data_IF_296302679052
#
_entry.id   IF_296302679052
#
_cell.length_a   1.000
_cell.length_b   1.000
_cell.length_c   1.000
_cell.angle_alpha   90.00
_cell.angle_beta   90.00
_cell.angle_gamma   90.00
#
_symmetry.space_group_name_H-M   'P 1'
#
loop_
_entity.id
_entity.type
_entity.pdbx_description
1 polymer ?
#
# COMPACT_ATOMS: atom_id res chain seq x y z
N UNK A 1 12.70 4.30 -6.28
CA UNK A 1 10.77 4.42 -5.72
C UNK A 1 10.69 6.05 -6.37
N UNK A 2 11.60 6.84 -5.64
CA UNK A 2 11.06 8.42 -6.32
C UNK A 2 11.30 8.20 -7.59
N UNK A 3 12.34 7.62 -8.55
CA UNK A 3 12.42 7.25 -9.65
C UNK A 3 11.57 6.90 -10.41
N UNK A 4 10.69 6.13 -9.99
CA UNK A 4 9.30 5.40 -10.86
C UNK A 4 8.25 6.41 -10.53
N UNK A 5 8.22 7.47 -9.45
CA UNK A 5 7.21 8.21 -9.81
C UNK A 5 7.31 9.25 -10.11
N UNK A 6 8.60 9.77 -10.56
CA UNK A 6 8.91 10.68 -11.69
C UNK A 6 8.53 10.88 -13.05
N UNK A 7 9.08 9.02 -13.27
CA UNK A 7 8.83 8.39 -14.81
C UNK A 7 7.27 8.19 -15.04
N UNK A 8 6.40 7.79 -14.37
CA UNK A 8 4.74 7.97 -13.97
C UNK A 8 4.66 8.95 -14.15
N UNK A 9 4.40 10.48 -13.16
CA UNK A 9 4.70 11.53 -12.92
C UNK A 9 4.73 12.70 -13.71
N UNK A 10 5.94 12.00 -14.91
CA UNK A 10 6.63 13.11 -15.05
C UNK A 10 6.95 14.18 -14.14
N UNK A 11 7.06 14.05 -12.92
CA UNK A 11 7.55 14.94 -12.03
C UNK A 11 9.22 15.30 -12.06
N UNK A 12 9.91 16.25 -11.56
CA UNK A 12 11.40 16.16 -11.40
C UNK A 12 11.94 16.31 -10.15
N UNK A 13 11.48 15.47 -9.05
CA UNK A 13 11.48 15.39 -7.73
C UNK A 13 13.46 14.96 -7.85
N UNK A 14 13.73 15.50 -6.54
CA UNK A 14 15.22 15.00 -6.58
C UNK A 14 15.16 13.58 -6.03
N UNK A 15 15.11 12.32 -6.94
CA UNK A 15 15.54 11.28 -6.22
C UNK A 15 16.98 10.82 -5.54
N UNK A 16 16.74 11.16 -4.17
CA UNK A 16 18.26 11.07 -2.78
C UNK A 16 17.95 9.10 -3.01
N UNK A 17 19.55 8.47 -2.31
CA UNK A 17 19.73 7.31 -2.28
C UNK A 17 19.42 7.19 -0.32
N UNK A 18 19.02 8.64 0.46
CA UNK A 18 19.17 8.27 2.01
C UNK A 18 17.78 8.01 2.28
N UNK A 19 17.51 7.24 3.14
CA UNK A 19 16.07 7.22 4.16
C UNK A 19 15.75 8.14 4.90
N UNK A 20 14.60 8.51 4.49
CA UNK A 20 13.73 9.47 5.27
C UNK A 20 13.86 10.76 4.68
N UNK A 21 14.43 11.08 3.15
CA UNK A 21 14.35 12.38 2.65
C UNK A 21 13.25 13.11 2.53
N UNK A 22 11.65 12.73 2.85
CA UNK A 22 10.88 13.31 2.33
C UNK A 22 9.69 12.85 3.63
N UNK A 23 9.49 14.68 4.97
CA UNK A 23 8.74 14.64 5.70
C UNK A 23 7.32 14.66 5.04
N UNK A 24 7.21 15.32 4.32
CA UNK A 24 5.50 15.34 3.14
C UNK A 24 5.66 15.07 2.04
N UNK A 25 4.34 13.99 1.82
CA UNK A 25 4.66 12.92 0.73
C UNK A 25 4.22 13.86 -0.34
N UNK A 26 5.28 13.16 -1.57
CA UNK A 26 4.73 14.18 -2.82
C UNK A 26 3.84 13.31 -4.04
N UNK A 27 2.72 14.53 -4.11
CA UNK A 27 1.81 14.23 -4.61
C UNK A 27 1.74 14.20 -6.41
N UNK A 28 1.34 13.36 -7.47
CA UNK A 28 1.38 13.55 -8.79
C UNK A 28 0.42 12.68 -9.44
N UNK A 29 -0.54 13.86 -10.11
CA UNK A 29 -1.83 13.27 -10.74
C UNK A 29 -1.58 12.77 -12.25
N UNK A 30 -1.82 11.83 -13.08
CA UNK A 30 -1.49 11.22 -14.12
C UNK A 30 -2.83 11.00 -14.76
N UNK A 31 -3.17 11.24 -16.30
CA UNK A 31 -4.20 11.40 -16.82
C UNK A 31 -4.37 9.51 -16.99
N UNK A 32 -5.76 8.61 -16.94
CA UNK A 32 -5.52 7.70 -17.50
C UNK A 32 -5.96 7.48 -18.94
N UNK A 33 -5.03 6.67 -20.02
CA UNK A 33 -5.36 6.87 -21.17
C UNK A 33 -6.34 5.54 -21.16
N UNK A 34 -7.27 6.17 -22.21
CA UNK A 34 -8.88 5.15 -22.50
C UNK A 34 -9.08 4.99 -23.91
N UNK A 35 -8.61 4.20 -24.29
CA UNK A 35 -8.92 4.02 -26.18
C UNK A 35 -10.72 4.60 -26.12
N UNK A 36 -11.56 3.88 -25.79
CA UNK A 36 -12.91 4.10 -25.45
C UNK A 36 -13.15 5.50 -25.34
N UNK A 37 -12.25 6.24 -24.58
CA UNK A 37 -12.72 7.82 -24.66
C UNK A 37 -12.40 8.52 -25.54
N UNK A 38 -11.55 8.00 -26.46
CA UNK A 38 -10.89 8.26 -27.49
C UNK A 38 -11.81 8.07 -28.81
N UNK A 39 -12.13 6.67 -28.94
CA UNK A 39 -13.12 6.52 -29.88
C UNK A 39 -14.69 7.20 -29.69
N UNK A 40 -14.86 7.27 -28.68
CA UNK A 40 -16.19 7.83 -28.37
C UNK A 40 -16.18 9.14 -28.93
N UNK A 41 -15.11 9.84 -28.52
CA UNK A 41 -14.90 11.61 -28.73
C UNK A 41 -15.18 11.72 -30.48
N UNK A 42 -14.25 10.65 -30.96
CA UNK A 42 -14.32 10.45 -32.67
C UNK A 42 -15.41 10.85 -32.80
N UNK A 43 -16.10 9.61 -32.64
CA UNK A 43 -17.83 9.82 -33.13
C UNK A 43 -18.64 11.04 -32.75
N UNK A 44 -18.46 11.49 -31.56
CA UNK A 44 -19.19 12.61 -31.15
C UNK A 44 -19.15 13.85 -31.49
N UNK A 45 -17.26 14.37 -31.86
CA UNK A 45 -17.15 15.17 -32.07
C UNK A 45 -17.17 15.93 -31.28
N UNK A 46 -17.17 15.89 -29.97
CA UNK A 46 -17.33 16.76 -28.30
C UNK A 46 -16.06 17.91 -28.28
N UNK A 47 -16.78 19.09 -28.18
CA UNK A 47 -15.66 20.12 -27.88
C UNK A 47 -14.64 20.12 -26.82
N UNK A 48 -14.89 19.12 -26.28
CA UNK A 48 -13.95 18.96 -24.53
C UNK A 48 -13.73 16.89 -24.30
N UNK A 49 -13.02 16.76 -24.10
CA UNK A 49 -11.87 15.37 -23.84
C UNK A 49 -11.95 15.52 -22.46
N UNK A 50 -12.57 14.92 -21.27
CA UNK A 50 -12.09 15.07 -20.37
C UNK A 50 -11.66 13.56 -19.90
N UNK A 51 -10.30 13.13 -19.24
CA UNK A 51 -10.04 11.82 -19.40
C UNK A 51 -9.99 11.64 -17.47
N UNK A 52 -10.30 10.51 -17.04
CA UNK A 52 -9.58 10.27 -15.80
C UNK A 52 -8.52 10.17 -15.22
N UNK A 53 -8.36 10.36 -14.09
CA UNK A 53 -6.90 10.93 -13.33
C UNK A 53 -6.81 10.05 -12.69
N UNK A 54 -5.19 9.63 -11.70
CA UNK A 54 -5.21 8.52 -11.23
C UNK A 54 -4.28 9.10 -9.95
N UNK A 55 -4.51 9.54 -8.61
CA UNK A 55 -3.40 10.12 -8.32
C UNK A 55 -2.00 9.33 -7.60
N UNK A 56 -0.52 9.48 -7.79
CA UNK A 56 0.20 8.96 -6.93
C UNK A 56 0.65 9.71 -5.67
N UNK A 57 1.03 9.05 -4.57
CA UNK A 57 1.56 9.73 -3.86
C UNK A 57 2.98 9.10 -2.88
N UNK A 58 3.77 9.47 -3.25
CA UNK A 58 5.13 9.26 -2.79
C UNK A 58 5.26 9.50 -1.51
N UNK A 59 5.01 8.27 -1.03
CA UNK A 59 5.49 8.11 0.73
C UNK A 59 6.94 7.95 1.04
N UNK A 60 7.20 8.19 2.25
CA UNK A 60 8.61 8.31 2.69
C UNK A 60 8.38 6.48 3.13
N UNK A 61 9.74 6.21 2.86
CA UNK A 61 10.20 4.27 3.02
C UNK A 61 9.81 4.20 4.43
N UNK A 62 8.81 2.83 5.09
CA UNK A 62 8.68 2.13 5.99
C UNK A 62 10.14 1.42 6.81
N UNK A 63 10.04 1.77 7.84
CA UNK A 63 11.30 1.28 8.81
C UNK A 63 10.86 0.16 9.58
N UNK A 64 11.40 -0.94 9.93
CA UNK A 64 11.27 -1.67 11.31
C UNK A 64 10.40 -1.59 12.27
N UNK A 65 9.25 -1.39 12.60
CA UNK A 65 9.05 -0.81 14.82
C UNK A 65 8.63 0.84 14.32
N UNK A 66 7.61 0.79 13.21
CA UNK A 66 7.02 2.15 12.83
C UNK A 66 5.42 1.84 13.33
N UNK A 67 4.95 1.23 13.25
CA UNK A 67 4.35 0.69 14.43
C UNK A 67 3.77 0.86 15.79
N UNK A 68 4.39 1.17 16.45
CA UNK A 68 5.28 1.05 17.71
C UNK A 68 5.51 3.01 18.35
N UNK A 69 5.04 3.39 17.03
CA UNK A 69 4.72 4.85 17.22
C UNK A 69 5.39 5.79 17.79
N UNK A 70 6.85 5.56 17.31
CA UNK A 70 8.11 6.54 17.29
C UNK A 70 7.96 7.51 16.20
N UNK A 71 7.43 8.62 16.10
CA UNK A 71 8.21 9.59 15.54
C UNK A 71 7.17 9.31 13.70
N UNK A 72 8.26 9.64 13.28
CA UNK A 72 8.00 9.64 11.38
C UNK A 72 7.28 8.47 10.87
N UNK A 73 6.63 7.01 11.95
CA UNK A 73 5.71 5.52 11.46
C UNK A 73 4.38 5.95 11.86
N UNK A 74 3.87 7.11 12.39
CA UNK A 74 2.90 7.30 12.94
C UNK A 74 2.15 8.28 11.64
N UNK A 75 2.99 9.35 10.82
CA UNK A 75 2.36 9.93 9.83
C UNK A 75 2.42 9.35 8.42
N UNK A 76 3.89 8.04 8.53
CA UNK A 76 3.48 7.38 7.23
C UNK A 76 2.12 6.40 7.00
N UNK A 77 1.87 6.17 8.47
CA UNK A 77 0.45 5.01 8.27
C UNK A 77 -0.61 5.77 7.77
N UNK A 78 -0.49 7.19 8.67
CA UNK A 78 -1.37 7.92 8.28
C UNK A 78 -1.89 8.49 6.85
N UNK A 79 -0.52 8.54 6.07
CA UNK A 79 -0.79 8.87 4.24
C UNK A 79 -0.73 7.38 3.80
N UNK A 80 -0.72 6.51 4.06
CA UNK A 80 -0.84 4.98 3.32
C UNK A 80 -2.92 4.61 3.90
N UNK A 81 -3.23 5.39 5.11
CA UNK A 81 -4.60 5.11 4.75
C UNK A 81 -5.24 5.82 4.60
N UNK A 82 -4.61 7.02 4.47
CA UNK A 82 -5.63 8.08 3.08
C UNK A 82 -5.94 7.31 1.34
N UNK A 83 -4.97 6.50 0.80
CA UNK A 83 -4.60 5.64 -0.75
C UNK A 83 -5.64 4.90 -0.39
N UNK A 84 -6.37 4.24 -1.81
CA UNK A 84 -7.15 3.41 -2.04
C UNK A 84 -6.08 2.00 -2.14
N UNK A 85 -5.02 2.28 -2.77
CA UNK A 85 -4.39 0.96 -2.95
C UNK A 85 -2.95 1.42 -3.05
N UNK A 86 -2.26 0.35 -2.78
CA UNK A 86 -0.77 0.22 -2.30
C UNK A 86 0.26 -0.04 -3.39
N UNK A 87 1.14 0.77 -4.14
CA UNK A 87 2.11 0.11 -4.98
C UNK A 87 3.44 -0.30 -4.54
N UNK A 88 3.48 -1.29 -3.97
CA UNK A 88 5.05 -2.08 -3.10
C UNK A 88 5.87 -2.22 -3.53
N UNK A 89 7.06 -1.51 -3.76
CA UNK A 89 8.38 -1.35 -4.39
C UNK A 89 9.01 -1.77 -3.67
N UNK A 90 9.63 -3.20 -4.47
CA UNK A 90 10.12 -4.20 -3.63
C UNK A 90 12.30 -4.22 -4.13
N UNK A 91 13.02 -3.87 -3.70
CA UNK A 91 14.13 -4.24 -3.98
C UNK A 91 14.91 -5.70 -4.59
N UNK A 92 14.92 -5.87 -5.39
CA UNK A 92 15.30 -7.40 -5.82
C UNK A 92 16.95 -7.32 -6.62
N UNK A 93 17.33 -6.70 -6.53
CA UNK A 93 19.23 -6.51 -6.79
C UNK A 93 19.93 -6.20 -6.22
N UNK A 94 21.33 -6.43 -5.98
CA UNK A 94 22.36 -6.12 -5.88
C UNK A 94 23.08 -5.20 -6.29
N UNK A 95 23.12 -4.24 -5.19
CA UNK A 95 24.46 -2.94 -5.73
C UNK A 95 25.51 -2.63 -4.50
N UNK A 96 26.81 -2.73 -4.15
CA UNK A 96 27.71 -2.63 -3.69
C UNK A 96 27.04 -0.93 -2.67
N UNK A 97 26.97 -0.30 -4.46
CA UNK A 97 26.99 1.47 -4.16
C UNK A 97 26.03 1.87 -3.20
N UNK A 98 24.68 0.74 -3.25
CA UNK A 98 23.18 1.35 -2.60
C UNK A 98 23.22 0.74 -1.41
N UNK A 99 23.42 1.26 -0.12
CA UNK A 99 23.61 1.06 1.20
C UNK A 99 21.67 0.21 1.24
N UNK A 100 21.64 -1.00 1.92
CA UNK A 100 20.48 -1.66 2.45
C UNK A 100 20.24 -1.65 3.80
N UNK A 101 18.81 -1.23 4.27
CA UNK A 101 18.43 -1.21 5.34
C UNK A 101 19.06 -2.31 6.61
N UNK A 102 19.07 -3.43 5.80
CA UNK A 102 19.36 -5.23 6.61
C UNK A 102 20.40 -5.33 6.40
N UNK A 103 21.36 -4.79 5.43
CA UNK A 103 22.95 -5.25 5.32
C UNK A 103 22.78 -6.28 4.23
N UNK A 104 21.55 -7.05 3.67
CA UNK A 104 21.67 -8.17 2.78
C UNK A 104 20.32 -7.89 1.96
N UNK A 105 20.30 -8.30 0.61
CA UNK A 105 19.12 -8.19 -0.09
C UNK A 105 18.43 -8.96 -0.12
N UNK A 106 16.89 -9.15 0.46
CA UNK A 106 15.80 -10.03 1.04
C UNK A 106 14.18 -9.95 0.27
N UNK A 107 14.20 -9.61 -0.60
CA UNK A 107 12.90 -9.21 -1.38
C UNK A 107 11.80 -10.11 -0.71
N UNK A 108 11.65 -11.47 -0.32
CA UNK A 108 10.66 -11.97 0.63
C UNK A 108 10.54 -11.33 1.96
N UNK A 109 11.69 -11.24 2.47
CA UNK A 109 11.36 -10.87 3.93
C UNK A 109 11.38 -9.42 3.95
N UNK A 110 11.91 -8.38 3.31
CA UNK A 110 11.73 -6.92 3.01
C UNK A 110 9.96 -6.67 2.76
N UNK A 111 8.93 -7.90 1.73
CA UNK A 111 8.02 -7.49 1.68
C UNK A 111 7.09 -8.17 3.36
N UNK A 112 7.92 -9.36 3.50
CA UNK A 112 6.86 -9.85 5.08
C UNK A 112 6.61 -8.79 6.41
N UNK A 113 8.47 -7.87 6.35
CA UNK A 113 8.38 -6.76 7.25
C UNK A 113 7.28 -5.98 7.07
N UNK A 114 6.93 -5.58 5.41
CA UNK A 114 6.21 -4.24 5.76
C UNK A 114 4.68 -4.49 5.86
N UNK A 115 4.34 -5.72 5.22
CA UNK A 115 3.26 -6.18 5.85
C UNK A 115 2.76 -6.91 7.30
N UNK A 116 3.67 -7.16 7.77
CA UNK A 116 3.20 -7.32 9.29
C UNK A 116 4.00 -6.42 10.25
N UNK A 117 4.37 -4.82 9.60
CA UNK A 117 3.96 -3.44 10.17
C UNK A 117 2.78 -2.42 10.27
N UNK A 118 1.82 -3.09 8.60
CA UNK A 118 0.74 -2.70 8.43
C UNK A 118 -0.53 -3.67 9.72
N UNK A 119 -0.15 -4.72 9.16
CA UNK A 119 -0.57 -5.64 10.43
C UNK A 119 -0.89 -4.98 11.65
N UNK A 120 0.52 -4.89 12.06
CA UNK A 120 0.25 -4.37 14.01
C UNK A 120 -0.57 -2.60 14.00
N UNK A 121 -0.49 -2.31 12.41
CA UNK A 121 -0.87 -1.12 13.10
C UNK A 121 -2.44 -1.03 12.93
N UNK A 122 -3.14 -2.11 12.47
CA UNK A 122 -4.04 -2.03 12.22
C UNK A 122 -4.91 -3.09 13.37
N UNK A 123 -4.02 -3.66 13.87
CA UNK A 123 -4.33 -4.69 15.58
C UNK A 123 -4.21 -3.60 16.44
N UNK A 124 -3.25 -2.49 16.23
CA UNK A 124 -3.70 -1.82 17.66
C UNK A 124 -4.93 -0.53 17.17
N UNK A 125 -4.99 -0.45 16.26
CA UNK A 125 -6.21 1.00 15.73
C UNK A 125 -7.62 0.03 16.29
N UNK A 126 -7.60 -1.73 15.56
CA UNK A 126 -8.78 -2.20 16.45
C UNK A 126 -9.08 -2.02 17.47
N UNK A 127 -7.90 -2.92 18.17
CA UNK A 127 -7.91 -2.65 19.70
C UNK A 127 -8.78 -1.74 20.42
N UNK A 128 -7.73 -0.65 20.16
CA UNK A 128 -8.24 0.87 20.75
C UNK A 128 -9.68 0.99 20.12
N UNK A 129 -10.13 0.91 19.69
CA UNK A 129 -11.78 0.72 18.71
C UNK A 129 -12.95 -0.17 19.66
N UNK A 130 -12.54 -1.25 19.44
CA UNK A 130 -13.25 -1.94 20.36
C UNK A 130 -13.12 -1.54 21.63
N UNK A 131 -12.46 -1.29 23.11
CA UNK A 131 -12.27 -0.78 24.22
C UNK A 131 -13.20 0.35 24.11
N UNK A 132 -13.14 1.19 23.22
CA UNK A 132 -14.12 2.12 22.86
C UNK A 132 -15.69 2.01 23.21
N UNK A 133 -16.08 0.54 22.04
CA UNK A 133 -16.74 0.40 22.21
C UNK A 133 -17.56 -0.36 22.89
N UNK A 134 -16.58 -1.40 23.66
CA UNK A 134 -16.94 -1.81 24.48
C UNK A 134 -17.75 -1.38 26.10
N UNK A 135 -16.96 -0.71 25.81
CA UNK A 135 -17.28 0.84 27.11
C UNK A 135 -19.04 1.01 27.07
N UNK A 136 -19.11 1.81 26.09
CA UNK A 136 -20.40 2.21 25.23
C UNK A 136 -21.44 0.94 25.98
N UNK A 137 -20.98 -0.23 24.86
CA UNK A 137 -22.19 -1.32 25.01
C UNK A 137 -22.29 -1.73 26.60
N UNK A 138 -21.59 -1.62 27.59
CA UNK A 138 -21.77 -1.77 28.89
C UNK A 138 -22.50 -0.69 29.71
N UNK A 139 -22.45 0.52 28.79
CA UNK A 139 -23.31 1.71 29.19
C UNK A 139 -24.74 1.60 28.67
N UNK A 140 -25.16 0.51 27.63
CA UNK A 140 -26.75 0.47 27.67
C UNK A 140 -26.78 0.73 26.09
N UNK A 141 -25.93 0.94 25.20
CA UNK A 141 -26.07 1.41 23.65
C UNK A 141 -26.02 0.39 23.06
N UNK A 142 -26.95 -0.97 22.89
CA UNK A 142 -27.22 -1.83 22.09
C UNK A 142 -26.78 -1.71 20.99
N UNK A 143 -27.21 -0.99 20.34
CA UNK A 143 -26.97 -0.62 18.60
C UNK A 143 -25.22 -1.05 17.90
N UNK A 144 -24.25 -0.48 19.41
CA UNK A 144 -22.81 -0.78 18.89
C UNK A 144 -22.82 -2.11 18.99
N UNK A 145 -23.26 -3.56 18.99
CA UNK A 145 -23.11 -4.74 18.49
C UNK A 145 -22.60 -4.92 17.27
N UNK A 146 -23.36 -5.04 16.69
CA UNK A 146 -22.78 -5.03 15.14
C UNK A 146 -21.60 -4.16 14.66
N UNK A 147 -21.23 -3.08 15.16
CA UNK A 147 -20.21 -2.49 15.16
C UNK A 147 -18.79 -3.72 15.63
N UNK A 148 -18.81 -3.88 17.03
CA UNK A 148 -18.04 -4.73 17.77
C UNK A 148 -17.60 -6.20 17.21
N UNK A 149 -18.69 -6.71 16.38
CA UNK A 149 -18.48 -7.89 15.69
C UNK A 149 -17.48 -7.76 14.78
N UNK A 150 -17.79 -6.77 14.11
CA UNK A 150 -17.07 -6.06 12.70
C UNK A 150 -15.82 -5.56 13.10
N UNK A 151 -15.38 -5.45 14.14
CA UNK A 151 -13.62 -5.14 14.63
C UNK A 151 -13.33 -6.33 15.51
N UNK A 152 -14.31 -7.42 16.01
CA UNK A 152 -13.72 -8.92 16.38
C UNK A 152 -13.46 -9.30 15.09
N UNK A 153 -13.83 -9.55 13.67
CA UNK A 153 -14.05 -10.49 13.16
C UNK A 153 -12.90 -9.72 11.63
N UNK A 154 -12.05 -8.52 11.97
CA UNK A 154 -11.70 -8.04 11.11
C UNK A 154 -10.06 -8.42 11.97
N UNK A 155 -10.22 -8.15 13.18
CA UNK A 155 -8.78 -8.55 14.03
C UNK A 155 -8.76 -9.67 14.02
N UNK A 156 -9.36 -10.76 13.91
CA UNK A 156 -8.89 -12.33 13.55
C UNK A 156 -8.32 -12.37 12.51
N UNK A 157 -9.28 -12.39 11.25
CA UNK A 157 -8.83 -12.08 9.82
C UNK A 157 -7.27 -11.62 10.14
N UNK A 158 -6.90 -10.85 10.24
CA UNK A 158 -5.66 -10.10 10.41
C UNK A 158 -4.64 -10.73 11.22
N UNK A 159 -4.95 -11.27 12.24
CA UNK A 159 -3.99 -12.47 12.80
C UNK A 159 -3.73 -13.57 12.80
N UNK A 160 -4.70 -13.93 11.79
CA UNK A 160 -5.14 -15.39 11.22
C UNK A 160 -4.03 -15.18 9.88
N UNK A 161 -3.79 -13.84 9.48
CA UNK A 161 -3.70 -13.71 7.62
C UNK A 161 -4.64 -14.66 6.89
N UNK A 162 -5.32 -14.37 7.09
CA UNK A 162 -6.88 -15.06 6.04
C UNK A 162 -7.58 -13.72 5.52
N UNK A 163 -8.46 -13.93 5.00
CA UNK A 163 -9.30 -13.36 4.45
C UNK A 163 -10.53 -13.20 5.39
N UNK A 164 -10.84 -11.51 5.10
CA UNK A 164 -12.21 -11.54 6.03
C UNK A 164 -13.18 -12.15 5.47
N UNK A 165 -14.48 -12.88 5.74
CA UNK A 165 -15.57 -13.25 5.51
C UNK A 165 -16.81 -13.01 5.82
N UNK A 166 -17.15 -11.91 4.54
CA UNK A 166 -18.59 -10.41 4.79
C UNK A 166 -19.63 -11.07 4.50
N UNK A 167 -19.60 -12.64 4.09
CA UNK A 167 -21.24 -12.97 3.55
C UNK A 167 -21.91 -12.89 4.65
N UNK A 168 -21.89 -12.62 5.95
CA UNK A 168 -22.96 -12.69 6.75
C UNK A 168 -23.23 -11.13 7.11
N UNK A 169 -22.36 -10.21 6.99
CA UNK A 169 -22.75 -8.46 7.15
C UNK A 169 -23.89 -8.21 6.41
N UNK A 170 -24.39 -7.17 7.29
CA UNK A 170 -25.05 -5.99 6.97
C UNK A 170 -25.10 -4.69 5.73
N UNK A 171 -25.62 -4.40 5.36
CA UNK A 171 -25.11 -2.92 4.93
C UNK A 171 -24.22 -1.81 5.51
N UNK A 172 -25.28 -1.82 6.76
CA UNK A 172 -24.45 -1.12 7.94
C UNK A 172 -23.09 -1.85 8.10
N UNK A 173 -22.72 -2.83 8.68
CA UNK A 173 -21.53 -3.72 9.43
C UNK A 173 -20.80 -3.42 7.95
N UNK A 174 -20.43 -3.81 6.12
CA UNK A 174 -20.08 -2.94 5.56
C UNK A 174 -19.75 -1.73 5.61
N UNK A 175 -20.35 -0.50 5.59
CA UNK A 175 -20.20 0.45 5.68
C UNK A 175 -19.43 0.87 7.08
N UNK A 176 -19.38 -0.03 7.88
CA UNK A 176 -18.44 0.41 9.21
C UNK A 176 -17.24 0.14 9.14
N UNK A 177 -17.33 -1.15 8.11
CA UNK A 177 -15.69 -1.68 8.30
C UNK A 177 -14.98 -1.15 7.09
N UNK A 178 -16.00 -0.41 6.03
CA UNK A 178 -14.94 0.42 4.88
C UNK A 178 -14.68 1.89 5.51
N UNK A 179 -15.64 1.79 6.86
CA UNK A 179 -14.71 3.44 7.01
C UNK A 179 -13.68 3.36 8.30
N UNK A 180 -13.26 2.27 8.49
CA UNK A 180 -11.75 1.82 9.25
C UNK A 180 -10.77 2.30 8.43
N UNK A 181 -10.46 2.06 7.04
CA UNK A 181 -9.18 2.12 6.34
C UNK A 181 -8.83 1.71 6.86
N UNK A 182 -8.63 0.40 7.07
CA UNK A 182 -7.69 -0.63 7.43
C UNK A 182 -6.52 -1.18 6.54
N UNK A 183 -5.80 -0.97 6.70
CA UNK A 183 -3.78 -1.13 5.33
C UNK A 183 -4.14 -2.09 4.86
N UNK A 184 -4.21 -3.13 5.63
CA UNK A 184 -4.19 -4.64 5.36
C UNK A 184 -5.28 -5.25 4.34
N UNK A 185 -6.66 -4.23 4.47
CA UNK A 185 -7.20 -5.09 3.30
C UNK A 185 -7.73 -4.13 2.25
N UNK A 186 -6.39 -2.81 1.63
CA UNK A 186 -6.07 -2.17 0.46
C UNK A 186 -5.79 -3.22 -0.50
N UNK A 187 -6.16 -3.10 -1.61
CA UNK A 187 -5.69 -3.80 -2.65
C UNK A 187 -3.97 -3.41 -3.13
N UNK A 188 -3.00 -3.94 -2.82
CA UNK A 188 -1.69 -4.23 -3.13
C UNK A 188 -1.44 -4.83 -4.58
N UNK A 189 -0.27 -3.74 -5.30
CA UNK A 189 0.30 -4.44 -6.09
C UNK A 189 1.82 -4.20 -6.26
N UNK A 190 2.80 -5.44 -6.39
CA UNK A 190 3.91 -5.42 -5.91
C UNK A 190 4.77 -5.05 -7.56
N UNK A 191 5.94 -4.20 -7.31
CA UNK A 191 6.76 -3.58 -8.48
C UNK A 191 8.08 -4.54 -7.56
N UNK A 192 8.39 -5.01 -8.51
CA UNK A 192 9.60 -6.22 -8.00
C UNK A 192 10.70 -5.10 -8.98
N UNK A 193 11.84 -4.20 -8.24
CA UNK A 193 12.79 -3.59 -9.24
C UNK A 193 13.95 -4.37 -9.09
N UNK A 194 14.17 -5.06 -10.29
CA UNK A 194 14.95 -5.90 -10.91
C UNK A 194 16.40 -5.40 -11.84
N UNK A 195 17.49 -6.12 -11.84
CA UNK A 195 18.34 -5.46 -12.49
C UNK A 195 18.75 -6.17 -13.85
N UNK A 196 18.90 -5.62 -15.14
CA UNK A 196 19.08 -6.87 -16.27
C UNK A 196 19.95 -7.71 -16.07
N UNK A 197 20.42 -7.86 -14.98
CA UNK A 197 21.08 -9.34 -14.72
C UNK A 197 20.43 -10.12 -13.52
N UNK A 198 19.31 -10.18 -13.18
CA UNK A 198 18.70 -9.98 -12.08
C UNK A 198 18.95 -11.83 -11.62
N UNK A 199 19.67 -12.07 -10.46
CA UNK A 199 19.36 -13.57 -10.11
C UNK A 199 18.18 -14.21 -9.62
N UNK A 200 17.78 -14.85 -9.74
CA UNK A 200 15.83 -15.50 -10.05
C UNK A 200 15.83 -16.29 -8.74
N UNK A 201 16.54 -16.54 -7.85
CA UNK A 201 15.49 -17.43 -6.60
C UNK A 201 14.81 -16.57 -5.86
N UNK A 202 15.84 -14.90 -5.74
CA UNK A 202 15.08 -14.24 -4.91
C UNK A 202 14.15 -13.51 -5.00
N UNK A 203 13.56 -13.53 -6.40
CA UNK A 203 12.78 -12.97 -7.51
C UNK A 203 11.19 -14.15 -7.44
N UNK A 204 11.77 -15.54 -7.31
CA UNK A 204 10.99 -16.77 -7.64
C UNK A 204 10.16 -17.06 -6.28
N UNK A 205 11.26 -16.55 -4.83
CA UNK A 205 10.24 -16.83 -3.85
C UNK A 205 9.36 -15.90 -3.37
N UNK A 206 9.24 -14.47 -3.79
CA UNK A 206 8.71 -13.18 -4.03
C UNK A 206 7.08 -13.62 -4.86
N UNK A 207 7.86 -14.12 -5.73
CA UNK A 207 6.26 -14.15 -6.91
C UNK A 207 5.93 -15.72 -5.92
N UNK A 208 6.35 -16.52 -5.01
CA UNK A 208 5.79 -17.88 -4.97
C UNK A 208 4.57 -17.12 -3.37
N UNK A 209 5.40 -16.05 -2.89
CA UNK A 209 4.73 -15.80 -1.41
C UNK A 209 3.74 -15.05 -2.21
N UNK A 210 3.30 -14.05 -3.48
CA UNK A 210 2.55 -12.80 -3.47
C UNK A 210 1.44 -13.73 -4.33
N UNK A 211 1.74 -14.82 -5.06
CA UNK A 211 0.74 -15.40 -5.57
C UNK A 211 -0.16 -16.34 -4.59
N UNK A 212 0.01 -16.92 -3.56
CA UNK A 212 -0.21 -17.19 -2.49
C UNK A 212 -1.52 -16.41 -1.99
N UNK A 213 -0.98 -14.86 -2.00
CA UNK A 213 -1.89 -14.48 -1.17
C UNK A 213 -2.55 -13.45 -2.48
N UNK A 214 -2.77 -13.58 -3.14
CA UNK A 214 -3.55 -13.62 -4.75
C UNK A 214 -3.15 -11.44 -5.10
N UNK A 215 -1.77 -11.78 -4.86
CA UNK A 215 -0.90 -10.14 -4.89
C UNK A 215 -0.42 -10.37 -6.33
N UNK A 216 -0.75 -9.50 -7.44
CA UNK A 216 0.27 -9.11 -8.58
C UNK A 216 1.59 -8.17 -8.37
N UNK A 217 2.63 -9.09 -8.95
CA UNK A 217 3.93 -8.84 -9.38
C UNK A 217 3.86 -8.29 -10.54
N UNK A 218 4.84 -6.94 -10.87
CA UNK A 218 5.14 -6.40 -12.35
C UNK A 218 6.64 -6.43 -11.49
N UNK A 219 7.13 -6.96 -12.79
CA UNK A 219 8.77 -6.66 -12.61
C UNK A 219 9.78 -5.30 -13.14
N UNK A 220 10.16 -4.44 -12.75
CA UNK A 220 10.68 -3.37 -13.32
C UNK A 220 11.82 -3.05 -13.65
N UNK A 221 12.44 -3.06 -14.13
CA UNK A 221 13.70 -3.07 -14.73
C UNK A 221 14.68 -1.33 -14.34
N UNK A 222 15.31 -1.33 -13.70
CA UNK A 222 16.22 0.04 -13.23
C UNK A 222 16.18 0.34 -14.40
N UNK A 223 15.56 1.45 -15.10
CA UNK A 223 15.71 2.23 -16.23
C UNK A 223 16.98 3.03 -15.88
N UNK A 224 18.11 2.70 -16.54
CA UNK A 224 19.20 3.08 -16.55
C UNK A 224 19.42 4.89 -16.47
N UNK A 225 19.49 5.69 -15.02
CA UNK A 225 19.97 7.31 -15.39
C UNK A 225 20.34 7.07 -16.60
N UNK A 226 19.73 7.85 -18.17
CA UNK A 226 20.45 8.48 -18.79
C UNK A 226 20.99 9.74 -18.29
N UNK A 227 22.77 9.28 -18.39
CA UNK A 227 23.44 10.51 -18.62
C UNK A 227 23.17 11.96 -19.27
N UNK A 228 22.77 12.86 -19.21
CA UNK A 228 22.32 14.04 -19.52
C UNK A 228 23.71 14.64 -18.97
#
# INVERSE_FOLDING_TARGET
KSSLFNALTEASIPAENFPFCTIEPNIGVVNLPDTRLDRIHSITKSTTKIQNTTTFVDIAGLVKGAANGEGLGNAFLANIREVNAILHVVRCFDDEKIVHVHGETNPSNDFAVINLELALADISMLENSMQKVEKKLRSGEKALQKEFEVLQAAKIAIEMETNLDTSSFDDHQMNYLNSLNLLTFKPVLVIANVSENADSNNLEELNLICKEKNIEVINAVKIGRAHV
#
